data_IF_115493224206
#
_entry.id   IF_115493224206
#
_cell.length_a   1.000
_cell.length_b   1.000
_cell.length_c   1.000
_cell.angle_alpha   90.00
_cell.angle_beta   90.00
_cell.angle_gamma   90.00
#
_symmetry.space_group_name_H-M   'P 1'
#
loop_
_entity.id
_entity.type
_entity.pdbx_description
1 polymer ?
#
# COMPACT_ATOMS: atom_id res chain seq x y z
N UNK A 1 5.14 -17.64 -6.00
CA UNK A 1 5.29 -16.58 -5.49
C UNK A 1 5.69 -15.13 -5.89
N UNK A 2 4.88 -14.15 -5.76
CA UNK A 2 5.11 -13.19 -6.86
C UNK A 2 6.00 -12.35 -5.70
N UNK A 3 7.21 -12.13 -5.85
CA UNK A 3 7.94 -11.36 -5.67
C UNK A 3 8.13 -9.80 -5.40
N UNK A 4 7.81 -9.22 -6.83
CA UNK A 4 7.87 -8.22 -7.04
C UNK A 4 6.72 -7.11 -5.91
N UNK A 5 5.34 -8.22 -5.80
CA UNK A 5 4.62 -7.55 -5.21
C UNK A 5 5.03 -7.15 -3.49
N UNK A 6 4.60 -6.23 -3.08
CA UNK A 6 4.47 -5.81 -1.63
C UNK A 6 3.54 -6.15 -0.79
N UNK A 7 3.97 -7.10 -0.16
CA UNK A 7 2.79 -8.56 1.06
C UNK A 7 2.71 -7.38 2.48
N UNK A 8 4.06 -6.53 2.54
CA UNK A 8 3.58 -5.96 3.90
C UNK A 8 2.37 -4.43 3.14
N UNK A 9 3.32 -3.58 2.08
CA UNK A 9 2.40 -2.87 1.82
C UNK A 9 0.55 -3.31 1.89
N UNK A 10 0.56 -4.47 0.89
CA UNK A 10 -0.73 -5.08 0.70
C UNK A 10 -1.58 -5.03 1.72
N UNK A 11 -0.88 -5.55 3.08
CA UNK A 11 -1.82 -5.63 4.63
C UNK A 11 -1.73 -4.31 5.17
N UNK A 12 -0.61 -2.92 4.43
CA UNK A 12 -0.77 -2.06 5.38
C UNK A 12 -0.23 -1.85 6.68
N UNK A 13 1.24 -3.07 6.36
CA UNK A 13 2.05 -3.33 7.87
C UNK A 13 3.26 -2.89 7.94
N UNK A 14 3.78 -2.68 8.63
CA UNK A 14 5.61 -2.52 8.58
C UNK A 14 5.93 -3.72 8.41
N UNK A 15 7.33 -3.64 8.02
CA UNK A 15 8.29 -5.15 7.74
C UNK A 15 8.03 -5.36 9.29
N UNK A 16 8.42 -4.81 10.26
CA UNK A 16 8.55 -4.85 11.76
C UNK A 16 7.36 -5.62 12.63
N UNK A 17 6.53 -5.91 11.52
CA UNK A 17 5.15 -5.53 12.04
C UNK A 17 5.26 -7.13 13.06
N UNK A 18 4.46 -7.40 14.18
CA UNK A 18 4.86 -8.86 15.00
C UNK A 18 3.50 -9.35 13.87
N UNK A 19 3.32 -10.81 14.29
CA UNK A 19 1.92 -11.76 14.08
C UNK A 19 0.61 -11.49 14.18
N UNK A 20 0.73 -11.01 15.22
CA UNK A 20 -0.49 -10.28 15.97
C UNK A 20 -1.10 -9.07 15.32
N UNK A 21 -0.01 -8.59 15.58
CA UNK A 21 -0.51 -6.51 13.67
C UNK A 21 -0.65 -7.32 12.52
N UNK A 22 -0.14 -8.19 11.86
CA UNK A 22 -0.46 -8.73 10.93
C UNK A 22 -1.81 -9.31 10.63
N UNK A 23 -1.88 -10.50 11.87
CA UNK A 23 -3.54 -11.02 12.17
C UNK A 23 -4.52 -10.05 11.76
N UNK A 24 -4.34 -9.13 12.41
CA UNK A 24 -5.54 -7.63 13.11
C UNK A 24 -5.28 -7.12 11.88
N UNK A 25 -4.29 -6.87 10.59
CA UNK A 25 -4.45 -5.69 9.69
C UNK A 25 -5.60 -6.77 8.64
N UNK A 26 -4.94 -8.51 8.79
CA UNK A 26 -5.72 -9.25 7.96
C UNK A 26 -7.08 -9.25 8.08
N UNK A 27 -7.50 -9.29 9.31
CA UNK A 27 -8.90 -9.67 9.90
C UNK A 27 -9.96 -7.95 8.96
N UNK A 28 -9.19 -6.93 9.33
CA UNK A 28 -9.67 -5.85 9.34
C UNK A 28 -10.15 -5.61 7.61
N UNK A 29 -8.98 -5.53 6.77
CA UNK A 29 -9.04 -5.97 5.63
C UNK A 29 -10.00 -7.01 5.08
N UNK A 30 -9.70 -8.22 5.31
CA UNK A 30 -11.12 -9.42 4.88
C UNK A 30 -12.68 -8.92 5.07
N UNK A 31 -12.93 -8.06 6.16
CA UNK A 31 -14.14 -7.77 6.66
C UNK A 31 -14.34 -6.79 5.39
N UNK A 32 -13.68 -5.69 5.17
CA UNK A 32 -13.71 -4.95 4.08
C UNK A 32 -14.18 -5.20 2.50
N UNK A 33 -13.16 -5.96 2.62
CA UNK A 33 -13.54 -6.51 1.15
C UNK A 33 -13.73 -8.17 0.42
N UNK A 34 -14.32 -8.56 1.61
CA UNK A 34 -14.91 -9.69 1.62
C UNK A 34 -15.89 -9.70 0.54
N UNK A 35 -16.06 -10.89 -0.54
CA UNK A 35 -17.05 -11.10 -1.79
C UNK A 35 -18.57 -11.40 -1.53
N UNK A 36 -18.77 -11.33 -0.30
CA UNK A 36 -20.37 -11.58 0.33
C UNK A 36 -20.68 -9.87 0.89
N UNK A 37 -19.73 -9.06 0.92
CA UNK A 37 -19.87 -7.52 1.44
C UNK A 37 -20.56 -6.65 0.37
N UNK A 38 -21.79 -6.32 0.33
CA UNK A 38 -22.11 -5.57 -0.75
C UNK A 38 -22.55 -4.68 -1.27
N UNK A 39 -20.52 -4.00 -0.77
CA UNK A 39 -20.04 -3.11 -1.89
C UNK A 39 -19.41 -3.76 -3.00
N UNK A 40 -20.78 -3.46 -4.44
CA UNK A 40 -20.80 -3.95 -5.94
C UNK A 40 -19.50 -3.54 -6.53
N UNK A 41 -18.26 -2.54 -5.80
CA UNK A 41 -17.11 -2.55 -6.58
C UNK A 41 -15.86 -2.76 -6.42
N UNK A 42 -15.70 -3.48 -4.92
CA UNK A 42 -14.55 -4.10 -4.52
C UNK A 42 -14.14 -5.08 -5.53
N UNK A 43 -12.91 -5.42 -5.82
CA UNK A 43 -12.30 -5.85 -6.64
C UNK A 43 -11.90 -7.09 -6.08
N UNK A 44 -12.39 -8.56 -6.40
CA UNK A 44 -11.99 -9.61 -6.26
C UNK A 44 -10.71 -9.97 -6.08
N UNK A 45 -10.07 -9.42 -7.19
CA UNK A 45 -8.45 -9.44 -7.56
C UNK A 45 -7.62 -8.93 -5.76
N UNK A 46 -8.23 -7.93 -5.62
CA UNK A 46 -7.61 -7.37 -4.02
C UNK A 46 -7.87 -8.04 -2.82
N UNK A 47 -9.08 -8.63 -2.91
CA UNK A 47 -9.32 -9.97 -1.72
C UNK A 47 -8.21 -11.04 -1.58
N UNK A 48 -7.87 -11.47 -3.11
CA UNK A 48 -7.41 -12.66 -3.23
C UNK A 48 -5.86 -12.27 -3.14
N UNK A 49 -5.38 -10.79 -3.11
CA UNK A 49 -4.00 -10.03 -3.01
C UNK A 49 -4.06 -10.10 -1.69
N UNK A 50 -4.81 -9.57 -0.60
CA UNK A 50 -4.88 -9.32 0.64
C UNK A 50 -4.50 -11.11 1.66
N UNK A 51 -5.47 -11.64 1.05
CA UNK A 51 -5.30 -13.43 1.16
C UNK A 51 -3.80 -13.99 0.94
N UNK A 52 -3.28 -13.64 -0.31
CA UNK A 52 -2.14 -14.03 -0.87
C UNK A 52 -0.83 -13.62 0.58
N UNK A 53 -1.13 -12.63 0.33
CA UNK A 53 -0.20 -11.42 1.65
C UNK A 53 0.26 -12.10 2.97
N UNK A 54 -1.29 -12.18 3.60
CA UNK A 54 -1.35 -13.43 4.67
C UNK A 54 -0.51 -14.59 4.63
N UNK A 55 -0.93 -15.56 3.66
CA UNK A 55 -0.31 -16.41 3.60
C UNK A 55 1.31 -16.75 3.32
N UNK A 56 1.79 -15.69 3.11
CA UNK A 56 3.52 -15.42 3.37
C UNK A 56 3.49 -15.04 4.21
N UNK A 57 3.05 -13.90 4.80
CA UNK A 57 3.25 -13.02 6.18
C UNK A 57 3.04 -13.71 7.71
N UNK A 58 2.44 -14.70 7.61
CA UNK A 58 1.79 -15.36 8.63
C UNK A 58 3.00 -16.53 9.12
N UNK A 59 3.48 -17.23 8.18
CA UNK A 59 3.87 -18.03 8.38
C UNK A 59 5.45 -17.82 9.11
N UNK A 60 6.57 -17.62 9.57
CA UNK A 60 7.67 -17.17 10.17
C UNK A 60 8.97 -17.80 8.91
N UNK A 61 9.09 -18.93 8.07
CA UNK A 61 9.56 -19.51 7.47
C UNK A 61 9.25 -19.17 6.25
N UNK A 62 8.21 -18.90 5.60
CA UNK A 62 7.63 -18.34 4.53
C UNK A 62 7.94 -16.66 4.44
N UNK A 63 7.47 -16.07 5.76
CA UNK A 63 8.09 -14.60 5.82
C UNK A 63 9.40 -14.11 5.45
N UNK A 64 10.05 -15.22 5.96
CA UNK A 64 12.08 -15.06 6.19
C UNK A 64 12.56 -15.44 4.33
N UNK A 65 11.76 -16.82 3.79
CA UNK A 65 12.27 -16.62 2.25
C UNK A 65 11.72 -15.47 1.99
N UNK A 66 10.59 -15.26 1.79
CA UNK A 66 10.36 -13.67 1.17
C UNK A 66 10.92 -12.39 1.26
N UNK A 67 11.51 -12.15 2.34
CA UNK A 67 12.39 -11.05 2.88
C UNK A 67 13.79 -11.84 2.31
N UNK A 68 14.60 -12.67 2.25
CA UNK A 68 15.59 -13.15 1.38
C UNK A 68 14.98 -12.75 0.32
N UNK A 69 14.48 -13.61 -0.52
CA UNK A 69 14.23 -13.36 -2.18
C UNK A 69 14.38 -12.07 -2.09
N UNK A 70 13.30 -11.27 -1.59
CA UNK A 70 13.31 -9.57 -2.25
C UNK A 70 14.72 -9.25 -1.72
N UNK A 71 15.66 -8.98 -1.05
CA UNK A 71 16.95 -8.38 -0.59
C UNK A 71 17.76 -9.23 -1.65
N UNK A 72 17.47 -10.12 -2.45
CA UNK A 72 18.57 -10.81 -3.30
C UNK A 72 18.30 -10.21 -4.73
N UNK A 73 16.99 -9.88 -4.91
CA UNK A 73 16.13 -9.31 -6.04
C UNK A 73 16.51 -7.46 -5.87
N UNK A 74 16.95 -6.97 -4.74
CA UNK A 74 18.19 -5.54 -4.32
C UNK A 74 16.40 -4.66 -4.02
N UNK A 75 15.31 -5.28 -3.99
CA UNK A 75 13.98 -4.84 -3.70
C UNK A 75 13.79 -4.43 -2.15
N UNK A 76 15.03 -3.24 -2.09
CA UNK A 76 15.11 -2.85 -0.31
C UNK A 76 14.09 -1.72 -0.06
N UNK A 77 13.65 -1.43 0.80
CA UNK A 77 13.06 -0.31 0.97
C UNK A 77 13.64 1.10 0.96
N UNK A 78 14.25 1.53 -0.04
CA UNK A 78 14.25 3.00 -0.25
C UNK A 78 12.82 2.97 -0.78
N UNK A 79 11.61 3.70 -0.40
CA UNK A 79 10.68 4.28 -0.99
C UNK A 79 11.00 4.55 -2.08
N UNK A 80 10.50 4.06 -2.62
CA UNK A 80 11.14 3.99 -4.69
C UNK A 80 10.57 5.20 -5.29
N UNK A 81 9.79 6.36 -4.29
CA UNK A 81 9.13 7.47 -4.49
C UNK A 81 8.97 7.94 -3.32
N UNK A 82 9.46 9.12 -2.79
CA UNK A 82 8.65 10.04 -1.73
C UNK A 82 7.79 11.21 -2.46
N UNK A 83 6.54 11.42 -1.62
CA UNK A 83 5.80 12.71 -2.09
C UNK A 83 5.48 13.77 -0.79
N UNK A 84 4.99 14.52 -1.10
CA UNK A 84 5.05 15.81 -0.53
C UNK A 84 3.62 16.54 -1.22
N UNK A 85 2.56 16.49 0.19
CA UNK A 85 1.35 17.77 -0.86
C UNK A 85 1.37 18.57 0.20
N UNK A 86 1.04 19.59 -1.05
CA UNK A 86 0.64 20.97 -0.70
C UNK A 86 -0.67 21.48 -0.96
N UNK A 87 -1.34 21.95 0.39
CA UNK A 87 -2.75 22.38 -0.24
C UNK A 87 -2.80 24.24 -0.22
N UNK A 88 -3.72 24.64 -1.42
CA UNK A 88 -3.69 25.84 -1.53
C UNK A 88 -4.49 26.43 -0.02
N UNK A 89 -4.76 25.83 0.44
CA UNK A 89 -5.10 25.90 1.60
C UNK A 89 -5.55 24.72 2.63
N UNK A 90 -5.68 25.31 3.96
CA UNK A 90 -5.53 24.15 5.28
C UNK A 90 -6.97 23.94 5.74
N UNK A 91 -7.86 25.16 5.31
CA UNK A 91 -8.99 25.35 5.82
C UNK A 91 -10.05 25.54 4.90
N UNK A 92 -11.31 24.89 5.08
CA UNK A 92 -12.05 25.84 4.64
C UNK A 92 -13.39 26.73 5.00
N UNK A 93 -13.16 27.98 4.76
CA UNK A 93 -14.30 28.55 5.05
C UNK A 93 -15.59 28.55 4.77
N UNK A 94 -16.44 27.94 5.41
CA UNK A 94 -18.26 27.72 4.86
C UNK A 94 -18.59 28.75 4.21
N UNK A 95 -18.63 29.46 2.97
CA UNK A 95 -19.15 29.89 2.64
C UNK A 95 -19.82 29.49 2.03
N UNK A 96 -21.40 30.24 1.62
CA UNK A 96 -22.38 30.25 0.82
C UNK A 96 -22.36 29.83 -1.01
N UNK A 97 -21.23 30.19 -1.43
CA UNK A 97 -20.68 30.25 -2.41
C UNK A 97 -19.94 28.59 -3.09
N UNK A 98 -19.39 28.33 -4.33
CA UNK A 98 -18.38 27.47 -4.50
C UNK A 98 -17.06 27.75 -4.53
N UNK A 99 -15.97 27.36 -4.20
CA UNK A 99 -15.09 26.90 -4.04
C UNK A 99 -14.01 26.33 -4.68
N UNK A 100 -12.89 26.56 -5.12
CA UNK A 100 -11.61 25.86 -5.88
C UNK A 100 -10.82 25.54 -5.21
N UNK A 101 -10.22 24.36 -4.13
CA UNK A 101 -8.61 24.12 -3.78
C UNK A 101 -7.95 23.41 -4.82
N UNK A 102 -6.39 23.78 -4.66
CA UNK A 102 -5.89 23.24 -5.17
C UNK A 102 -5.16 22.35 -4.30
N UNK A 103 -4.85 21.08 -5.03
CA UNK A 103 -4.23 20.25 -4.09
C UNK A 103 -2.44 19.89 -5.10
N UNK A 104 -1.29 20.49 -4.73
CA UNK A 104 0.25 19.98 -5.86
C UNK A 104 0.48 18.73 -4.72
N UNK A 105 0.62 17.57 -5.49
CA UNK A 105 1.79 16.72 -4.95
C UNK A 105 2.81 16.41 -6.02
N UNK A 106 4.22 16.86 -5.49
CA UNK A 106 5.52 16.41 -5.83
C UNK A 106 5.70 15.20 -5.01
N UNK A 107 6.01 14.03 -6.20
CA UNK A 107 6.82 13.04 -6.59
C UNK A 107 8.54 12.96 -7.01
N UNK A 108 8.76 12.54 -6.11
CA UNK A 108 10.03 12.41 -6.37
C UNK A 108 10.68 10.80 -5.88
N UNK A 109 11.49 10.48 -7.36
CA UNK A 109 12.18 9.24 -6.93
C UNK A 109 13.52 8.78 -5.97
N UNK A 110 13.37 7.46 -5.10
CA UNK A 110 14.23 7.53 -4.79
C UNK A 110 15.77 7.35 -5.51
N UNK A 111 16.99 7.57 -5.49
CA UNK A 111 18.37 8.13 -5.90
C UNK A 111 18.66 6.99 -6.40
N UNK A 112 18.23 5.72 -5.78
CA UNK A 112 18.47 4.49 -6.65
C UNK A 112 17.79 3.78 -7.60
N UNK A 113 16.75 4.72 -7.70
CA UNK A 113 15.82 4.25 -9.26
C UNK A 113 15.76 4.75 -10.41
N UNK A 114 17.15 5.49 -10.26
CA UNK A 114 17.53 6.26 -11.53
C UNK A 114 17.48 5.27 -12.89
N UNK A 115 16.29 5.83 -13.51
CA UNK A 115 16.16 5.15 -15.11
C UNK A 115 14.87 4.28 -15.03
N UNK A 116 14.49 3.07 -14.17
CA UNK A 116 13.40 2.60 -13.83
C UNK A 116 12.56 2.87 -14.19
N UNK A 117 11.71 2.77 -14.77
CA UNK A 117 9.85 2.73 -14.77
C UNK A 117 9.37 2.85 -13.80
N UNK A 118 9.25 3.14 -12.47
CA UNK A 118 8.33 2.59 -11.88
C UNK A 118 7.03 2.54 -11.69
N UNK A 119 6.06 1.46 -11.16
CA UNK A 119 4.12 1.50 -10.94
C UNK A 119 3.99 2.69 -10.31
N UNK A 120 3.31 3.40 -10.70
CA UNK A 120 2.56 4.87 -9.50
C UNK A 120 1.27 4.11 -10.07
N UNK A 121 0.55 3.96 -8.92
CA UNK A 121 -0.94 3.39 -8.44
C UNK A 121 -1.43 5.10 -7.65
N UNK A 122 -2.01 6.20 -7.97
CA UNK A 122 -2.51 7.35 -7.35
C UNK A 122 -4.57 7.19 -7.17
N UNK A 123 -4.61 6.65 -5.97
CA UNK A 123 -6.23 7.03 -5.28
C UNK A 123 -6.82 7.74 -4.79
N UNK A 124 -7.64 8.84 -5.39
CA UNK A 124 -7.93 10.24 -4.37
C UNK A 124 -9.65 9.40 -3.95
N UNK A 125 -9.84 9.49 -2.76
CA UNK A 125 -10.77 8.71 -2.56
C UNK A 125 -11.69 10.14 -1.46
#
# INVERSE_FOLDING_TARGET
MDVEKDYYAILGVTRSATEEEIKRAYRVLARRYHPDSRTENAPTTLFHEIQTAYAVLSDPHRRRAYDRQRAELGLSEEAALSWEILLSQSQLCSLYEEQVIYLLIEIRPAATAQGKRLPLNLCLV
#
